data_IF_152326119486
#
_entry.id   IF_152326119486
#
_cell.length_a   1.000
_cell.length_b   1.000
_cell.length_c   1.000
_cell.angle_alpha   90.00
_cell.angle_beta   90.00
_cell.angle_gamma   90.00
#
_symmetry.space_group_name_H-M   'P 1'
#
loop_
_entity.id
_entity.type
_entity.pdbx_description
1 polymer ?
#
# COMPACT_ATOMS: atom_id res chain seq x y z
N UNK A 1 -55.98 -17.42 -47.40
CA UNK A 1 -57.40 -17.72 -46.51
C UNK A 1 -58.03 -16.25 -46.31
N UNK A 2 -58.74 -14.83 -47.27
CA UNK A 2 -59.38 -13.99 -47.51
C UNK A 2 -58.88 -13.15 -46.52
N UNK A 3 -58.40 -11.44 -46.88
CA UNK A 3 -59.35 -10.42 -47.05
C UNK A 3 -61.04 -10.35 -46.91
N UNK A 4 -60.44 -8.89 -46.45
CA UNK A 4 -62.31 -8.74 -46.58
C UNK A 4 -62.26 -7.48 -45.67
N UNK A 5 -62.48 -5.58 -45.68
CA UNK A 5 -62.88 -4.88 -46.99
C UNK A 5 -62.72 -3.70 -46.32
N UNK A 6 -62.55 -2.45 -47.26
CA UNK A 6 -62.52 -0.82 -47.10
C UNK A 6 -63.88 -0.50 -47.02
N UNK A 7 -64.00 0.89 -46.50
CA UNK A 7 -64.51 1.76 -47.33
C UNK A 7 -65.64 2.91 -46.17
N UNK A 8 -65.54 3.91 -46.37
CA UNK A 8 -65.19 5.04 -46.91
C UNK A 8 -65.90 6.45 -46.40
N UNK A 9 -65.46 7.63 -46.51
CA UNK A 9 -65.69 8.71 -46.53
C UNK A 9 -66.03 10.00 -45.91
N UNK A 10 -65.56 11.29 -46.72
CA UNK A 10 -64.76 12.73 -46.29
C UNK A 10 -66.23 13.44 -45.29
N UNK A 11 -65.49 14.93 -44.57
CA UNK A 11 -66.49 15.85 -44.04
C UNK A 11 -65.57 16.75 -43.71
N UNK A 12 -66.20 18.08 -44.20
CA UNK A 12 -65.32 19.35 -44.56
C UNK A 12 -65.27 19.86 -43.05
N UNK A 13 -63.86 20.71 -43.05
CA UNK A 13 -63.75 21.78 -42.77
C UNK A 13 -64.48 22.91 -41.65
N UNK A 14 -64.40 23.02 -40.65
CA UNK A 14 -64.89 24.98 -40.40
C UNK A 14 -63.82 25.54 -39.29
N UNK A 15 -63.32 26.41 -39.87
CA UNK A 15 -62.35 27.99 -39.02
C UNK A 15 -63.82 28.23 -38.33
N UNK A 16 -63.14 28.65 -36.87
CA UNK A 16 -63.91 29.22 -35.80
C UNK A 16 -62.67 30.32 -35.03
N UNK A 17 -62.20 31.27 -35.44
CA UNK A 17 -61.77 32.16 -35.17
C UNK A 17 -62.61 32.88 -33.61
N UNK A 18 -62.28 32.67 -32.28
CA UNK A 18 -62.49 32.82 -31.10
C UNK A 18 -61.22 33.87 -30.29
N UNK A 19 -61.16 34.94 -30.65
CA UNK A 19 -60.53 36.02 -30.07
C UNK A 19 -60.40 36.15 -28.35
N UNK A 20 -59.68 35.88 -27.58
CA UNK A 20 -59.73 35.95 -26.13
C UNK A 20 -58.33 36.57 -25.23
N UNK A 21 -58.88 37.31 -24.87
CA UNK A 21 -58.46 39.09 -24.54
C UNK A 21 -57.01 38.78 -23.65
N UNK A 22 -56.26 39.25 -23.68
CA UNK A 22 -54.95 39.29 -22.96
C UNK A 22 -55.11 40.14 -21.72
N UNK A 23 -55.27 39.29 -20.39
CA UNK A 23 -55.14 39.89 -19.11
C UNK A 23 -54.01 39.80 -18.75
N UNK A 24 -52.99 40.67 -18.51
CA UNK A 24 -52.09 40.69 -17.96
C UNK A 24 -52.05 40.34 -16.46
N UNK A 25 -51.11 38.93 -15.94
CA UNK A 25 -50.99 37.99 -14.83
C UNK A 25 -49.59 39.11 -14.24
N UNK A 26 -49.61 39.72 -13.20
CA UNK A 26 -48.72 40.40 -12.44
C UNK A 26 -47.65 39.48 -12.06
N UNK A 27 -46.63 39.35 -12.07
CA UNK A 27 -45.64 38.32 -11.91
C UNK A 27 -45.24 38.63 -10.30
N UNK A 28 -45.63 37.34 -9.49
CA UNK A 28 -45.18 37.29 -8.34
C UNK A 28 -43.61 37.54 -7.81
N UNK A 29 -43.14 38.26 -7.03
CA UNK A 29 -41.78 38.38 -6.69
C UNK A 29 -41.26 36.72 -6.13
N UNK A 30 -40.03 36.28 -6.65
CA UNK A 30 -39.46 35.27 -6.51
C UNK A 30 -38.72 34.97 -5.20
N UNK A 31 -39.01 33.96 -3.93
CA UNK A 31 -38.28 34.59 -2.96
C UNK A 31 -37.19 33.78 -3.86
N UNK A 32 -36.00 34.34 -3.44
CA UNK A 32 -34.73 33.61 -3.49
C UNK A 32 -34.03 32.92 -2.26
N UNK A 33 -34.61 31.61 -1.78
CA UNK A 33 -33.97 31.09 -0.88
C UNK A 33 -32.88 30.74 -1.05
N UNK A 34 -32.00 30.40 -0.23
CA UNK A 34 -30.37 30.43 0.51
C UNK A 34 -30.23 29.60 -1.19
N UNK A 35 -28.86 29.57 -2.10
CA UNK A 35 -28.37 28.29 -2.86
C UNK A 35 -27.67 27.66 -1.82
N UNK A 36 -28.62 26.07 -2.12
CA UNK A 36 -27.28 24.97 -1.86
C UNK A 36 -26.04 25.22 -1.33
N UNK A 37 -25.49 25.82 -0.44
CA UNK A 37 -23.81 25.96 0.28
C UNK A 37 -22.98 25.30 -1.04
N UNK A 38 -21.95 25.58 -2.07
CA UNK A 38 -20.93 24.86 -2.21
C UNK A 38 -20.62 24.39 -1.46
N UNK A 39 -20.46 23.10 -0.98
CA UNK A 39 -19.54 22.13 -0.21
C UNK A 39 -18.10 22.80 -1.34
N UNK A 40 -17.19 23.15 -0.90
CA UNK A 40 -16.31 23.56 -1.30
C UNK A 40 -15.58 22.29 -2.09
N UNK A 41 -15.34 21.70 -3.30
CA UNK A 41 -14.96 20.51 -4.08
C UNK A 41 -13.45 20.51 -3.59
N UNK A 42 -13.48 19.50 -2.66
CA UNK A 42 -12.19 19.27 -2.06
C UNK A 42 -11.47 18.87 -3.40
N UNK A 43 -10.21 19.49 -3.38
CA UNK A 43 -8.92 19.32 -4.17
C UNK A 43 -8.71 17.92 -5.18
N UNK A 44 -9.11 17.67 -5.68
CA UNK A 44 -9.11 15.86 -6.19
C UNK A 44 -7.15 15.69 -6.11
N UNK A 45 -6.84 14.63 -4.94
CA UNK A 45 -5.70 13.80 -5.11
C UNK A 45 -5.66 12.77 -5.86
N UNK A 46 -4.26 12.87 -6.44
CA UNK A 46 -4.08 11.78 -7.53
C UNK A 46 -2.91 11.22 -7.06
N UNK A 47 -2.90 9.70 -7.50
CA UNK A 47 -1.34 8.96 -6.74
C UNK A 47 -1.21 8.34 -7.97
N UNK A 48 0.77 8.62 -8.19
CA UNK A 48 0.81 8.11 -9.48
C UNK A 48 1.39 6.44 -9.11
N UNK A 49 1.32 5.63 -9.78
CA UNK A 49 1.76 4.10 -9.43
C UNK A 49 2.99 4.09 -10.72
N UNK A 50 4.30 3.37 -10.43
CA UNK A 50 5.20 3.17 -10.84
C UNK A 50 4.73 1.89 -12.14
N UNK A 51 4.44 1.92 -13.16
CA UNK A 51 4.24 0.35 -14.19
C UNK A 51 5.01 0.58 -15.11
N UNK A 52 6.30 -0.04 -15.10
CA UNK A 52 7.43 0.11 -15.87
C UNK A 52 6.69 -0.78 -17.42
N UNK A 53 6.89 -0.07 -18.42
CA UNK A 53 7.18 -0.71 -19.84
C UNK A 53 7.74 -1.38 -20.33
N UNK A 54 8.45 -1.91 -19.00
CA UNK A 54 9.55 -2.94 -19.97
C UNK A 54 8.90 -4.65 -19.10
N UNK A 55 7.92 -4.39 -18.61
CA UNK A 55 7.40 -5.73 -17.96
C UNK A 55 6.32 -6.17 -19.36
N UNK A 56 7.31 -6.84 -20.43
CA UNK A 56 6.17 -7.44 -21.16
C UNK A 56 5.00 -8.17 -20.23
N UNK A 57 4.19 -8.02 -21.23
CA UNK A 57 2.22 -8.47 -20.99
C UNK A 57 1.71 -7.30 -19.94
N UNK A 58 1.68 -6.31 -19.22
CA UNK A 58 1.42 -5.34 -18.43
C UNK A 58 1.24 -6.08 -16.81
N UNK A 59 1.76 -6.60 -16.61
CA UNK A 59 1.50 -7.38 -15.18
C UNK A 59 1.89 -6.60 -14.22
N UNK A 60 1.59 -6.69 -13.11
CA UNK A 60 1.84 -6.08 -12.19
C UNK A 60 1.48 -6.45 -10.67
N UNK A 61 2.17 -6.87 -9.67
CA UNK A 61 2.10 -7.30 -8.17
C UNK A 61 1.18 -6.47 -7.86
N UNK A 62 0.21 -7.30 -7.32
CA UNK A 62 -1.16 -7.32 -6.73
C UNK A 62 -1.82 -6.02 -6.97
N UNK A 63 -2.16 -6.07 -8.68
CA UNK A 63 -3.22 -4.89 -9.03
C UNK A 63 -4.21 -4.54 -8.26
N UNK A 64 -5.06 -5.07 -7.42
CA UNK A 64 -6.00 -4.29 -7.35
C UNK A 64 -5.39 -3.71 -5.45
N UNK A 65 -4.15 -3.94 -5.25
CA UNK A 65 -4.02 -3.64 -3.86
C UNK A 65 -4.01 -2.02 -3.74
N UNK A 66 -3.42 -1.08 -4.48
CA UNK A 66 -2.84 -0.03 -4.20
C UNK A 66 -4.70 0.73 -4.71
N UNK A 67 -5.47 0.00 -5.57
CA UNK A 67 -6.44 1.12 -5.94
C UNK A 67 -7.87 0.22 -4.56
N UNK A 68 -7.31 -0.22 -4.47
CA UNK A 68 -8.15 -1.40 -3.29
C UNK A 68 -7.67 -0.18 -1.57
N UNK A 69 -6.87 0.23 -1.79
CA UNK A 69 -6.30 1.37 -0.68
C UNK A 69 -6.67 2.71 -0.57
N UNK A 70 -6.68 3.12 -1.76
CA UNK A 70 -7.05 4.37 -1.92
C UNK A 70 -8.50 4.97 -2.15
N UNK A 71 -9.57 3.66 -2.05
CA UNK A 71 -10.96 3.56 -2.35
C UNK A 71 -10.97 3.25 -0.46
N UNK A 72 -10.87 2.94 0.07
CA UNK A 72 -10.61 2.71 1.58
C UNK A 72 -10.34 4.26 2.16
N UNK A 73 -9.41 5.02 1.53
CA UNK A 73 -8.84 6.06 2.15
C UNK A 73 -9.97 7.01 2.18
N UNK A 74 -10.51 7.08 0.59
CA UNK A 74 -11.55 8.07 0.40
C UNK A 74 -12.81 7.67 1.24
N UNK A 75 -13.06 6.61 1.40
CA UNK A 75 -14.13 6.16 2.10
C UNK A 75 -14.45 6.43 3.54
N UNK A 76 -13.16 6.03 4.21
CA UNK A 76 -12.82 6.30 5.84
C UNK A 76 -11.85 7.74 5.96
N UNK A 77 -12.33 8.60 5.20
CA UNK A 77 -11.41 10.07 5.62
C UNK A 77 -11.48 11.06 4.98
N UNK A 78 -11.25 12.69 4.96
CA UNK A 78 -12.01 13.41 4.27
C UNK A 78 -11.33 13.65 3.11
N UNK A 79 -10.33 13.24 2.56
CA UNK A 79 -9.09 13.77 1.45
C UNK A 79 -10.12 12.77 0.21
N UNK A 80 -10.16 13.27 -0.66
CA UNK A 80 -10.68 13.47 -2.15
C UNK A 80 -9.71 12.76 -3.34
N UNK A 81 -9.12 11.45 -2.75
CA UNK A 81 -8.06 10.59 -3.30
C UNK A 81 -8.91 10.21 -4.42
N UNK A 82 -8.44 9.63 -5.68
CA UNK A 82 -8.75 9.20 -6.50
C UNK A 82 -8.79 7.63 -6.63
N UNK A 83 -9.29 6.76 -6.46
CA UNK A 83 -8.78 4.99 -6.73
C UNK A 83 -8.22 4.43 -7.55
N UNK A 84 -8.52 5.47 -8.98
CA UNK A 84 -7.65 4.60 -10.28
C UNK A 84 -6.20 5.94 -10.33
N UNK A 85 -5.03 4.87 -9.94
CA UNK A 85 -3.54 5.76 -9.84
C UNK A 85 -3.09 6.38 -11.11
N UNK A 86 -2.14 6.98 -11.23
CA UNK A 86 -1.87 7.69 -12.65
C UNK A 86 -0.35 7.03 -12.97
N UNK A 87 -0.51 5.95 -13.93
CA UNK A 87 0.35 4.57 -14.30
C UNK A 87 1.60 5.55 -15.11
N UNK A 88 2.71 5.92 -14.41
CA UNK A 88 3.83 6.06 -14.97
C UNK A 88 4.55 4.79 -15.29
N UNK A 89 5.70 5.37 -16.49
CA UNK A 89 6.65 3.96 -16.76
C UNK A 89 7.71 3.92 -16.23
N UNK A 90 8.27 5.38 -15.29
CA UNK A 90 9.45 5.41 -15.09
C UNK A 90 10.09 6.92 -14.11
N UNK A 91 10.63 7.11 -13.80
CA UNK A 91 10.60 8.02 -12.62
C UNK A 91 11.02 9.00 -13.63
N UNK A 92 10.97 9.51 -14.77
CA UNK A 92 11.36 10.74 -15.83
C UNK A 92 10.04 11.00 -16.25
N UNK A 93 9.14 10.14 -15.96
CA UNK A 93 7.41 10.60 -16.88
C UNK A 93 6.75 11.75 -15.84
N UNK A 94 7.21 13.07 -16.34
CA UNK A 94 6.61 13.80 -16.27
C UNK A 94 5.02 14.41 -15.11
N UNK A 95 4.24 13.25 -15.23
CA UNK A 95 3.13 12.94 -14.91
C UNK A 95 3.25 12.47 -13.25
N UNK A 96 4.20 12.70 -12.73
CA UNK A 96 5.05 12.48 -11.63
C UNK A 96 4.79 13.70 -10.83
N UNK A 97 4.91 14.58 -11.49
CA UNK A 97 4.67 16.02 -10.60
C UNK A 97 3.34 16.27 -10.68
N UNK A 98 2.33 15.80 -11.09
CA UNK A 98 0.85 16.27 -10.81
C UNK A 98 0.90 15.61 -9.72
N UNK A 99 1.20 14.44 -9.07
CA UNK A 99 1.14 13.76 -7.63
C UNK A 99 1.31 13.97 -6.32
N UNK A 100 1.33 14.38 -5.82
CA UNK A 100 2.04 14.16 -4.45
C UNK A 100 2.72 13.01 -3.76
N UNK A 101 2.45 11.78 -4.12
CA UNK A 101 2.29 10.71 -3.39
C UNK A 101 2.83 10.05 -5.25
N UNK A 102 4.11 9.05 -4.99
CA UNK A 102 4.42 8.09 -6.10
C UNK A 102 4.48 6.66 -5.35
N UNK A 103 3.50 5.43 -5.72
CA UNK A 103 3.62 4.09 -5.23
C UNK A 103 4.55 3.64 -6.23
N UNK A 104 5.70 2.85 -5.72
CA UNK A 104 5.92 1.55 -6.57
C UNK A 104 6.31 0.61 -5.52
N UNK A 105 5.86 -1.20 -6.27
CA UNK A 105 6.48 -2.16 -5.79
C UNK A 105 7.48 -2.66 -6.39
N UNK A 106 9.04 -2.88 -5.37
CA UNK A 106 10.19 -3.14 -5.99
C UNK A 106 10.26 -3.96 -6.91
N UNK A 107 9.36 -5.57 -6.59
CA UNK A 107 9.43 -6.31 -7.93
C UNK A 107 8.76 -6.30 -9.61
N UNK A 108 7.90 -4.98 -8.96
CA UNK A 108 7.23 -4.51 -10.93
C UNK A 108 8.45 -3.41 -11.44
N UNK A 109 10.03 -3.29 -10.73
CA UNK A 109 10.80 -2.74 -11.82
C UNK A 109 12.35 -3.80 -11.41
N UNK A 110 12.36 -4.11 -12.91
CA UNK A 110 13.75 -5.24 -12.44
C UNK A 110 15.29 -5.04 -12.41
N UNK A 111 15.07 -3.78 -12.78
CA UNK A 111 16.66 -2.67 -12.74
C UNK A 111 16.51 -1.40 -11.79
N UNK A 112 17.02 -1.25 -10.77
CA UNK A 112 16.66 0.14 -10.26
C UNK A 112 18.06 1.34 -10.36
N UNK A 113 18.42 0.86 -11.16
CA UNK A 113 19.45 1.79 -11.99
C UNK A 113 18.74 2.74 -12.68
N UNK A 114 18.77 4.27 -12.14
CA UNK A 114 18.34 5.30 -12.52
C UNK A 114 18.84 6.01 -13.87
N UNK A 115 18.29 6.01 -14.84
CA UNK A 115 19.21 7.08 -15.91
C UNK A 115 19.04 8.47 -15.60
N UNK A 116 20.08 9.07 -16.14
CA UNK A 116 20.06 10.48 -15.53
C UNK A 116 19.18 12.06 -16.18
N UNK A 117 18.04 11.32 -16.56
CA UNK A 117 16.81 11.99 -16.79
C UNK A 117 15.88 11.71 -15.55
N UNK A 118 15.79 10.31 -14.95
CA UNK A 118 15.36 9.73 -13.98
C UNK A 118 15.80 10.45 -12.75
N UNK A 119 16.89 10.43 -12.31
CA UNK A 119 17.65 11.32 -11.23
C UNK A 119 17.20 12.66 -10.82
N UNK A 120 17.35 13.28 -11.92
CA UNK A 120 16.88 14.49 -12.21
C UNK A 120 15.87 15.28 -12.37
N UNK A 121 15.27 14.24 -12.41
CA UNK A 121 13.68 14.53 -12.12
C UNK A 121 12.57 14.13 -10.92
N UNK A 122 13.27 12.92 -10.41
CA UNK A 122 13.24 12.25 -9.11
C UNK A 122 13.73 13.30 -7.96
N UNK A 123 15.04 13.72 -8.29
CA UNK A 123 15.58 14.87 -7.27
C UNK A 123 14.61 15.71 -7.10
N UNK A 124 14.47 16.49 -8.77
CA UNK A 124 12.90 17.75 -8.30
C UNK A 124 11.95 17.49 -8.00
N UNK A 125 11.34 16.25 -7.92
CA UNK A 125 10.04 15.96 -7.39
C UNK A 125 10.86 15.72 -5.96
N UNK A 126 11.28 14.97 -5.26
CA UNK A 126 11.39 14.86 -4.28
C UNK A 126 12.06 16.16 -3.11
N UNK A 127 12.50 17.13 -4.00
CA UNK A 127 12.90 18.59 -2.94
C UNK A 127 11.98 19.21 -3.60
N UNK A 128 10.86 18.73 -3.97
CA UNK A 128 9.69 19.87 -4.17
C UNK A 128 8.48 19.74 -3.14
N UNK A 129 8.67 18.27 -2.02
CA UNK A 129 7.97 17.99 -1.69
C UNK A 129 6.93 16.51 -1.57
N UNK A 130 7.46 16.02 -3.09
CA UNK A 130 6.78 14.65 -2.99
C UNK A 130 7.38 13.55 -2.44
N UNK A 131 6.54 12.51 -2.00
CA UNK A 131 6.66 11.41 -1.67
C UNK A 131 7.00 9.90 -2.38
N UNK A 132 7.50 8.89 -2.26
CA UNK A 132 8.34 8.11 -2.98
C UNK A 132 7.55 7.28 -1.47
N UNK A 133 6.78 5.85 -2.03
CA UNK A 133 6.93 4.64 -1.27
C UNK A 133 6.88 3.48 -2.39
N UNK A 134 8.04 2.73 -1.62
CA UNK A 134 8.59 1.73 -2.45
C UNK A 134 8.21 0.60 -1.36
N UNK A 135 6.99 -0.18 -1.94
CA UNK A 135 6.38 -1.25 -1.13
C UNK A 135 6.95 -2.43 -1.38
N UNK A 136 7.56 -3.77 -0.61
CA UNK A 136 8.93 -4.77 -0.55
C UNK A 136 10.23 -3.98 -0.97
N UNK A 137 10.47 -2.91 -0.19
CA UNK A 137 11.74 -1.86 -0.41
C UNK A 137 12.98 -2.85 0.30
N UNK A 138 12.24 -3.87 1.41
CA UNK A 138 13.08 -4.11 2.29
C UNK A 138 12.73 -5.58 1.70
N UNK A 139 13.97 -6.61 2.12
CA UNK A 139 13.75 -7.80 1.73
C UNK A 139 14.89 -8.31 2.25
N UNK A 140 15.29 -9.43 3.23
CA UNK A 140 15.87 -10.13 3.78
C UNK A 140 16.63 -11.10 3.31
N UNK A 141 18.26 -10.72 3.19
CA UNK A 141 18.83 -11.46 2.23
C UNK A 141 18.42 -13.34 1.60
N UNK A 142 18.41 -13.55 2.41
CA UNK A 142 16.99 -15.23 2.42
C UNK A 142 16.16 -15.15 1.44
N UNK A 143 15.31 -14.08 0.87
CA UNK A 143 14.40 -14.09 -0.07
C UNK A 143 14.91 -13.22 -1.23
N UNK A 144 15.89 -12.36 -1.14
CA UNK A 144 16.20 -12.00 -2.21
C UNK A 144 16.83 -12.74 -3.87
N UNK A 145 17.10 -14.29 -3.14
CA UNK A 145 17.53 -15.02 -4.38
C UNK A 145 16.60 -15.70 -4.91
N UNK A 146 14.69 -15.12 -4.29
CA UNK A 146 13.92 -15.81 -4.34
C UNK A 146 12.79 -14.15 -4.47
N UNK A 147 12.89 -14.17 -5.59
CA UNK A 147 11.74 -12.63 -5.65
C UNK A 147 10.43 -13.12 -5.32
N UNK A 148 10.15 -14.11 -6.00
CA UNK A 148 8.59 -14.76 -6.27
C UNK A 148 8.29 -14.96 -4.85
N UNK A 149 9.06 -15.00 -3.54
CA UNK A 149 8.63 -15.48 -2.62
C UNK A 149 8.74 -14.16 -1.77
N UNK A 150 10.07 -13.59 -1.80
CA UNK A 150 10.16 -12.04 -1.01
C UNK A 150 9.09 -11.31 -1.27
N UNK A 151 8.07 -11.30 -2.59
CA UNK A 151 6.80 -10.71 -2.75
C UNK A 151 5.49 -11.44 -1.75
N UNK A 152 5.67 -12.86 -1.00
CA UNK A 152 4.52 -13.88 -0.79
C UNK A 152 5.19 -13.51 1.28
N UNK A 153 6.14 -13.71 1.32
CA UNK A 153 6.95 -13.91 2.40
C UNK A 153 7.84 -12.36 3.02
N UNK A 154 7.23 -11.59 3.95
CA UNK A 154 7.82 -10.71 4.61
C UNK A 154 9.05 -11.45 5.78
N UNK A 155 10.20 -10.84 5.99
CA UNK A 155 11.02 -10.65 7.24
C UNK A 155 11.53 -9.19 7.57
N UNK A 156 11.10 -8.92 8.80
CA UNK A 156 11.85 -7.66 9.54
C UNK A 156 13.15 -7.53 9.76
N UNK A 157 14.00 -7.33 8.36
CA UNK A 157 14.98 -6.23 8.17
C UNK A 157 14.65 -5.24 8.57
N UNK A 158 15.46 -4.03 9.42
CA UNK A 158 15.60 -2.77 9.14
C UNK A 158 16.70 -2.10 8.84
N UNK A 159 16.76 -2.65 7.25
CA UNK A 159 17.75 -2.08 5.86
C UNK A 159 16.55 -2.21 4.68
N UNK A 160 17.40 -1.20 4.21
CA UNK A 160 16.70 -1.25 2.70
C UNK A 160 17.34 -2.28 1.55
N UNK A 161 16.76 -2.66 0.84
CA UNK A 161 17.74 -3.67 -0.13
C UNK A 161 18.81 -2.77 -0.78
N UNK A 162 19.86 -3.90 -1.18
CA UNK A 162 21.19 -3.00 -1.95
C UNK A 162 21.10 -2.32 -2.74
N UNK A 163 20.06 -2.47 -3.53
CA UNK A 163 19.54 -1.76 -4.91
C UNK A 163 18.80 -0.82 -4.85
N UNK A 164 17.66 -0.55 -3.82
CA UNK A 164 17.38 0.50 -3.50
C UNK A 164 18.78 2.22 -3.05
N UNK A 165 19.80 1.47 -1.97
CA UNK A 165 20.41 2.04 -1.80
C UNK A 165 21.71 2.67 -2.31
N UNK A 166 22.27 1.89 -3.55
CA UNK A 166 22.89 2.26 -4.82
C UNK A 166 21.77 3.23 -5.92
N UNK A 167 20.90 2.98 -5.93
CA UNK A 167 19.69 4.06 -6.24
C UNK A 167 19.68 5.11 -6.03
N UNK A 168 19.52 5.34 -4.77
CA UNK A 168 19.16 6.87 -4.08
C UNK A 168 20.25 7.12 -3.52
N UNK A 169 21.48 6.34 -3.70
CA UNK A 169 22.99 7.36 -3.92
C UNK A 169 23.16 8.05 -4.82
N UNK A 170 22.80 7.89 -5.94
CA UNK A 170 22.63 8.38 -7.24
C UNK A 170 22.15 9.95 -7.00
N UNK A 171 20.94 9.75 -6.49
CA UNK A 171 19.85 10.98 -7.03
C UNK A 171 20.61 11.83 -5.33
N UNK A 172 20.85 10.98 -4.39
CA UNK A 172 21.28 12.10 -2.89
C UNK A 172 22.54 10.84 -2.49
N UNK A 173 23.66 11.83 -2.85
CA UNK A 173 24.61 11.33 -2.43
C UNK A 173 25.10 11.28 -0.32
N UNK A 174 24.77 12.33 -0.35
CA UNK A 174 24.95 12.87 1.00
C UNK A 174 23.85 12.08 1.93
N UNK A 175 22.86 11.29 1.04
CA UNK A 175 21.91 11.10 2.14
C UNK A 175 21.86 9.86 1.94
N UNK A 176 20.92 9.09 3.11
CA UNK A 176 21.17 7.35 3.53
C UNK A 176 19.80 6.87 4.19
N UNK A 177 19.00 5.56 3.52
CA UNK A 177 17.91 5.28 4.18
C UNK A 177 18.47 4.99 5.97
N UNK A 178 17.53 5.02 6.93
CA UNK A 178 17.66 5.20 8.07
C UNK A 178 16.19 4.15 8.30
N UNK A 179 16.75 3.66 9.65
CA UNK A 179 15.57 2.70 9.83
C UNK A 179 14.62 3.83 11.10
N UNK A 180 13.31 3.80 10.37
CA UNK A 180 11.91 4.69 11.06
C UNK A 180 11.86 3.99 12.23
N UNK A 181 12.44 4.81 13.44
CA UNK A 181 11.46 4.35 14.98
C UNK A 181 10.54 3.81 14.99
N UNK A 182 10.04 3.02 15.73
CA UNK A 182 8.05 2.35 15.99
C UNK A 182 7.77 3.67 16.68
N UNK A 183 8.27 4.62 17.09
CA UNK A 183 7.31 5.96 17.38
C UNK A 183 7.14 6.95 16.65
N UNK A 184 8.33 6.63 15.34
CA UNK A 184 7.54 7.85 14.38
C UNK A 184 6.21 8.19 14.33
N UNK A 185 5.71 9.38 14.12
CA UNK A 185 4.40 10.31 13.46
C UNK A 185 3.64 9.33 12.32
N UNK A 186 4.50 8.32 11.50
CA UNK A 186 3.62 7.78 10.35
C UNK A 186 2.80 6.29 10.71
N UNK A 187 3.06 6.04 11.95
CA UNK A 187 2.70 4.94 12.37
C UNK A 187 1.38 5.30 12.98
N UNK A 188 0.83 6.68 13.67
CA UNK A 188 -0.26 7.03 13.85
C UNK A 188 -0.50 8.45 13.18
N UNK A 189 -0.53 8.66 12.20
CA UNK A 189 -1.25 9.72 11.26
C UNK A 189 -2.63 9.39 11.18
N UNK A 190 -2.82 8.05 11.17
CA UNK A 190 -4.46 8.21 11.82
C UNK A 190 -5.01 6.68 11.84
N UNK A 191 -4.61 6.27 12.18
CA UNK A 191 -4.98 5.13 13.06
C UNK A 191 -3.81 4.89 13.70
N UNK A 192 -4.23 3.81 15.46
CA UNK A 192 -3.33 4.02 16.13
C UNK A 192 -3.76 2.76 17.17
N UNK A 193 -2.01 2.15 17.21
CA UNK A 193 -1.99 0.82 18.03
C UNK A 193 -2.32 -0.09 16.86
N UNK A 194 -2.79 -1.35 17.40
CA UNK A 194 -2.81 -3.02 16.56
C UNK A 194 -4.50 -2.82 16.38
N UNK A 195 -4.84 -3.02 15.42
CA UNK A 195 -6.85 -3.93 15.10
C UNK A 195 -6.85 -4.72 16.36
N UNK A 196 -8.01 -5.47 16.29
CA UNK A 196 -8.64 -5.96 17.32
C UNK A 196 -7.85 -7.65 17.55
N UNK A 197 -6.92 -7.87 18.62
CA UNK A 197 -6.27 -8.95 18.56
C UNK A 197 -7.05 -10.02 19.03
N UNK A 198 -8.07 -10.05 19.50
CA UNK A 198 -9.06 -10.51 20.62
C UNK A 198 -9.40 -12.00 20.14
N UNK A 199 -9.41 -12.34 18.85
CA UNK A 199 -9.31 -13.58 17.74
C UNK A 199 -8.50 -13.91 17.41
N UNK A 200 -7.31 -13.66 17.64
CA UNK A 200 -5.92 -14.31 17.29
C UNK A 200 -5.65 -15.49 18.35
N UNK A 201 -4.63 -16.18 17.69
CA UNK A 201 -4.29 -17.40 19.06
C UNK A 201 -3.45 -16.93 20.01
N UNK A 202 -3.86 -17.49 20.91
CA UNK A 202 -2.90 -16.86 22.31
C UNK A 202 -1.00 -16.95 21.89
N UNK A 203 -0.75 -17.71 20.88
CA UNK A 203 0.65 -17.42 20.72
C UNK A 203 0.93 -16.42 19.69
N UNK A 204 0.02 -16.29 18.72
CA UNK A 204 -0.07 -15.92 17.71
C UNK A 204 -0.12 -14.37 18.13
N UNK A 205 -0.75 -13.80 19.28
CA UNK A 205 -1.24 -12.44 19.42
C UNK A 205 -0.53 -12.25 20.44
N UNK A 206 0.10 -12.77 21.36
CA UNK A 206 0.89 -12.48 21.91
C UNK A 206 2.79 -11.70 21.26
N UNK A 207 2.60 -12.59 20.57
CA UNK A 207 4.36 -12.45 19.66
C UNK A 207 3.34 -11.06 18.95
N UNK A 208 2.52 -11.22 18.11
CA UNK A 208 2.03 -10.16 17.37
C UNK A 208 2.26 -8.71 18.26
N UNK A 209 1.47 -8.54 19.45
CA UNK A 209 1.84 -7.42 20.12
C UNK A 209 2.81 -6.89 21.10
N UNK A 210 3.61 -7.82 21.07
CA UNK A 210 4.77 -7.17 22.22
C UNK A 210 6.54 -7.67 21.35
N UNK A 211 5.95 -8.14 19.99
CA UNK A 211 7.67 -8.48 18.69
C UNK A 211 7.56 -8.02 18.08
N UNK A 212 6.46 -8.35 17.02
CA UNK A 212 5.90 -8.37 15.26
C UNK A 212 5.62 -7.14 15.26
N UNK A 213 4.67 -6.28 15.88
CA UNK A 213 4.01 -4.96 15.19
C UNK A 213 3.37 -4.32 16.84
N UNK A 214 4.54 -4.10 17.73
CA UNK A 214 4.11 -3.43 18.93
C UNK A 214 3.97 -2.11 18.44
N UNK A 215 2.37 -1.67 19.20
CA UNK A 215 1.57 -0.18 18.75
C UNK A 215 1.45 -0.12 17.33
N UNK A 216 1.08 -1.00 16.86
CA UNK A 216 0.87 -0.97 15.27
C UNK A 216 1.78 -0.52 14.02
N UNK A 217 3.29 -1.01 14.51
CA UNK A 217 4.26 -0.64 13.83
C UNK A 217 5.04 -1.95 12.78
N UNK A 218 5.76 -1.87 12.22
CA UNK A 218 6.28 -2.53 11.15
C UNK A 218 7.88 -1.95 10.54
N UNK A 219 8.28 -2.87 10.24
CA UNK A 219 9.89 -2.32 9.65
C UNK A 219 9.95 -1.41 8.58
N UNK A 220 10.49 -0.17 8.62
CA UNK A 220 10.48 0.31 7.82
C UNK A 220 11.46 1.28 7.76
N UNK A 221 12.11 1.94 6.67
CA UNK A 221 13.40 2.62 6.48
C UNK A 221 13.03 3.84 5.63
N UNK A 222 13.42 5.22 6.02
CA UNK A 222 13.49 6.21 5.24
C UNK A 222 14.20 6.92 5.24
N UNK A 223 14.31 7.32 3.56
CA UNK A 223 15.56 8.73 3.38
C UNK A 223 14.92 9.76 3.32
N UNK A 224 15.39 10.94 4.12
CA UNK A 224 14.95 12.02 4.50
C UNK A 224 15.49 13.04 3.75
N UNK A 225 14.53 14.04 3.31
CA UNK A 225 15.21 15.17 2.82
C UNK A 225 14.50 16.40 3.30
N UNK A 226 14.92 17.59 3.86
CA UNK A 226 14.65 18.85 4.48
C UNK A 226 13.95 18.61 5.61
N UNK A 227 14.18 17.17 6.59
CA UNK A 227 13.68 17.23 7.86
C UNK A 227 12.62 16.03 7.68
N UNK A 228 11.61 16.05 6.54
CA UNK A 228 10.90 14.88 5.91
C UNK A 228 10.91 13.85 5.56
N UNK A 229 10.34 13.17 5.43
CA UNK A 229 10.64 11.30 5.01
C UNK A 229 10.15 12.04 3.61
N UNK A 230 10.93 11.50 2.36
CA UNK A 230 11.08 11.74 1.04
C UNK A 230 10.82 10.42 0.38
N UNK A 231 11.45 9.20 0.87
CA UNK A 231 10.97 8.00 0.49
C UNK A 231 11.59 7.01 1.99
N UNK A 232 10.02 6.08 1.23
CA UNK A 232 9.66 5.47 2.46
C UNK A 232 9.80 3.70 1.92
N UNK A 233 10.63 2.57 2.09
CA UNK A 233 10.24 1.98 1.83
C UNK A 233 10.13 0.50 3.30
N UNK A 234 9.40 -0.35 2.85
CA UNK A 234 8.94 -1.28 3.29
C UNK A 234 9.04 -2.94 2.82
N UNK A 235 9.22 -3.77 4.22
CA UNK A 235 8.83 -5.34 3.26
C UNK A 235 7.35 -5.46 2.79
N UNK A 236 7.08 -6.53 2.32
CA UNK A 236 5.89 -6.24 1.62
C UNK A 236 4.77 -6.22 2.49
N UNK A 237 3.86 -5.40 2.00
CA UNK A 237 2.53 -4.78 2.70
C UNK A 237 1.40 -5.07 1.58
N UNK A 238 1.43 -4.36 0.63
CA UNK A 238 0.70 -4.76 -0.56
C UNK A 238 -0.03 -6.31 -0.89
N UNK A 239 0.18 -7.17 -0.22
CA UNK A 239 -0.30 -8.61 -0.08
C UNK A 239 -1.61 -8.48 1.06
N UNK A 240 -2.03 -7.32 2.06
CA UNK A 240 -2.63 -6.86 2.96
C UNK A 240 -3.89 -6.12 2.45
N UNK A 241 -3.97 -5.53 1.25
CA UNK A 241 -4.90 -4.65 1.47
C UNK A 241 -5.96 -4.90 -0.67
N UNK A 242 -5.21 -5.52 -0.93
CA UNK A 242 -6.40 -5.78 -2.31
C UNK A 242 -7.22 -6.89 -2.08
N UNK A 243 -8.51 -5.92 -2.72
CA UNK A 243 -9.68 -6.89 -2.71
C UNK A 243 -10.57 -6.97 -4.34
N UNK A 244 -10.58 -8.29 -4.69
CA UNK A 244 -11.71 -8.34 -5.97
C UNK A 244 -12.94 -7.35 -6.15
N UNK A 245 -13.32 -7.63 -7.28
CA UNK A 245 -14.48 -6.75 -7.71
C UNK A 245 -15.78 -7.55 -6.70
N UNK A 246 -15.57 -8.15 -5.92
CA UNK A 246 -16.62 -9.15 -4.86
C UNK A 246 -16.53 -8.47 -3.38
N UNK A 247 -15.48 -7.43 -2.99
CA UNK A 247 -15.15 -6.91 -1.80
C UNK A 247 -14.22 -8.46 -1.16
N UNK A 248 -14.19 -9.26 -1.43
CA UNK A 248 -13.20 -9.80 -0.89
C UNK A 248 -11.89 -9.98 -1.10
N UNK A 249 -10.93 -10.18 0.14
CA UNK A 249 -9.49 -10.10 0.05
C UNK A 249 -8.78 -10.83 -1.17
N UNK A 250 -7.86 -10.82 -1.82
CA UNK A 250 -7.15 -10.63 -3.05
C UNK A 250 -6.23 -11.97 -2.28
N UNK A 251 -5.81 -12.07 -0.81
CA UNK A 251 -4.75 -13.17 -0.57
C UNK A 251 -5.28 -14.01 0.74
N UNK A 252 -4.54 -14.82 1.18
CA UNK A 252 -4.61 -15.36 2.78
C UNK A 252 -3.26 -15.08 3.03
N UNK A 253 -2.98 -14.61 4.24
CA UNK A 253 -1.86 -14.07 5.21
C UNK A 253 -1.67 -15.21 6.07
N UNK A 254 -0.35 -15.37 6.36
CA UNK A 254 -0.21 -16.63 6.99
C UNK A 254 0.92 -16.19 8.17
N UNK A 255 1.17 -16.07 9.17
CA UNK A 255 1.89 -15.22 10.31
C UNK A 255 3.18 -16.99 10.18
N UNK A 256 4.13 -16.14 10.70
CA UNK A 256 5.40 -17.25 11.14
C UNK A 256 5.62 -16.35 12.39
N UNK A 257 5.59 -16.95 13.98
CA UNK A 257 5.56 -16.51 15.49
C UNK A 257 6.87 -17.59 15.84
N UNK A 258 7.78 -16.71 16.16
CA UNK A 258 9.07 -17.31 16.36
C UNK A 258 9.41 -17.40 18.19
N UNK A 259 9.51 -18.83 18.34
CA UNK A 259 9.00 -19.42 20.14
C UNK A 259 10.29 -20.24 20.60
N UNK A 260 10.02 -19.62 21.45
CA UNK A 260 11.24 -20.41 22.49
C UNK A 260 10.80 -21.69 23.54
N UNK A 261 11.24 -22.58 23.91
CA UNK A 261 11.23 -23.51 24.93
C UNK A 261 11.80 -23.77 26.19
N UNK A 262 11.66 -24.10 27.13
CA UNK A 262 12.98 -24.45 27.91
C UNK A 262 13.42 -25.45 27.41
N UNK A 263 14.91 -25.66 27.40
CA UNK A 263 15.97 -26.62 26.90
C UNK A 263 16.07 -26.83 25.48
N UNK A 264 15.12 -25.96 24.60
CA UNK A 264 15.05 -26.05 23.06
C UNK A 264 16.63 -24.68 23.14
N UNK A 265 17.17 -23.95 23.68
CA UNK A 265 18.10 -23.25 23.42
C UNK A 265 19.68 -24.02 22.87
N UNK A 266 19.84 -24.91 24.31
CA UNK A 266 21.01 -25.89 24.41
C UNK A 266 20.82 -27.16 23.45
N UNK A 267 19.68 -27.54 23.23
CA UNK A 267 19.74 -28.52 22.10
C UNK A 267 19.85 -27.79 20.70
N UNK A 268 19.52 -26.36 20.28
CA UNK A 268 19.79 -26.07 19.31
C UNK A 268 20.98 -25.14 19.31
N UNK A 269 21.54 -24.95 20.09
CA UNK A 269 23.04 -24.44 20.00
C UNK A 269 24.26 -25.66 19.65
N UNK A 270 23.81 -27.01 19.97
CA UNK A 270 24.69 -27.99 19.27
C UNK A 270 24.33 -28.73 18.70
N UNK A 271 22.86 -28.48 17.66
CA UNK A 271 22.13 -29.55 16.88
C UNK A 271 23.40 -29.27 15.23
N UNK A 272 23.27 -30.11 14.46
CA UNK A 272 23.73 -29.95 13.46
C UNK A 272 22.87 -29.77 12.85
N UNK A 273 23.77 -28.93 11.79
CA UNK A 273 22.57 -27.89 11.02
C UNK A 273 23.66 -28.02 9.47
N UNK A 274 23.03 -27.92 8.52
CA UNK A 274 23.44 -28.15 7.18
C UNK A 274 23.19 -27.33 5.90
N UNK A 275 21.97 -26.19 6.01
CA UNK A 275 21.43 -25.49 4.92
C UNK A 275 22.02 -23.99 5.51
N UNK A 276 21.92 -23.31 4.73
CA UNK A 276 22.23 -22.08 4.43
C UNK A 276 21.71 -20.92 5.71
N UNK A 277 22.84 -20.23 6.24
CA UNK A 277 22.66 -19.35 7.22
C UNK A 277 22.63 -17.61 6.71
N UNK A 278 21.91 -17.12 7.36
CA UNK A 278 21.77 -15.20 7.04
C UNK A 278 21.98 -14.81 7.82
N UNK A 279 22.66 -13.21 7.31
CA UNK A 279 22.35 -12.45 8.75
C UNK A 279 21.19 -11.17 8.20
N UNK A 280 20.18 -11.20 9.45
CA UNK A 280 19.21 -10.26 9.52
C UNK A 280 19.64 -8.96 10.46
N UNK A 281 19.83 -7.51 10.08
CA UNK A 281 19.56 -6.73 10.82
C UNK A 281 18.30 -6.11 11.49
N UNK A 282 18.31 -5.59 12.79
CA UNK A 282 17.04 -5.82 13.97
C UNK A 282 17.36 -4.20 13.65
N UNK A 283 15.88 -3.76 14.51
CA UNK A 283 15.95 -2.12 15.01
C UNK A 283 17.35 -1.33 15.43
N UNK A 284 17.82 -2.77 16.44
CA UNK A 284 18.83 -1.91 17.35
C UNK A 284 20.33 -2.24 16.55
N UNK A 285 20.07 -2.40 15.35
CA UNK A 285 21.39 -2.79 14.93
C UNK A 285 22.07 -3.77 15.15
N UNK A 286 21.56 -4.47 15.80
CA UNK A 286 21.98 -6.19 16.41
C UNK A 286 21.45 -7.15 15.31
N UNK A 287 21.97 -7.92 15.05
CA UNK A 287 21.83 -9.07 13.76
C UNK A 287 21.11 -10.65 14.57
N UNK A 288 20.25 -10.81 13.92
CA UNK A 288 19.99 -12.69 14.05
C UNK A 288 20.95 -13.08 12.58
N UNK A 289 21.39 -14.56 13.15
CA UNK A 289 21.31 -15.33 12.32
C UNK A 289 20.52 -16.28 12.19
N UNK A 290 19.99 -16.39 10.79
CA UNK A 290 18.55 -17.21 10.67
C UNK A 290 19.03 -18.43 9.36
N UNK A 291 18.61 -19.70 10.12
CA UNK A 291 19.01 -20.51 9.31
C UNK A 291 17.74 -21.36 8.90
N UNK A 292 17.64 -21.30 7.61
CA UNK A 292 16.79 -21.57 6.51
C UNK A 292 16.67 -23.10 5.95
N UNK A 293 15.70 -24.38 6.71
CA UNK A 293 16.02 -25.90 6.03
C UNK A 293 16.28 -25.82 4.29
N UNK A 294 14.79 -24.88 4.32
CA UNK A 294 14.45 -24.90 2.84
C UNK A 294 14.55 -23.54 2.17
N UNK A 295 14.67 -23.57 1.03
CA UNK A 295 15.05 -22.16 0.56
C UNK A 295 14.09 -21.10 0.89
N UNK A 296 14.37 -19.95 1.35
CA UNK A 296 13.46 -19.06 1.90
C UNK A 296 12.58 -19.34 2.75
N UNK A 297 12.74 -20.26 3.47
CA UNK A 297 11.88 -20.79 4.84
C UNK A 297 12.57 -21.02 5.90
N UNK A 298 13.05 -19.95 6.89
CA UNK A 298 13.47 -19.56 8.18
C UNK A 298 12.84 -20.90 9.05
N UNK A 299 13.28 -21.78 9.67
CA UNK A 299 13.57 -22.89 10.58
C UNK A 299 13.85 -22.14 12.17
N UNK A 300 15.07 -21.33 12.41
CA UNK A 300 15.78 -21.02 13.56
C UNK A 300 16.07 -19.93 13.00
N UNK A 301 16.26 -18.92 14.40
CA UNK A 301 16.89 -17.74 14.76
C UNK A 301 18.00 -17.80 15.90
N UNK A 302 18.88 -17.49 15.71
CA UNK A 302 19.77 -17.16 16.50
C UNK A 302 19.67 -15.69 16.87
N UNK A 303 19.56 -15.02 17.85
CA UNK A 303 19.65 -13.78 18.67
C UNK A 303 20.42 -13.66 18.70
N UNK A 304 21.03 -11.81 19.17
CA UNK A 304 21.86 -11.27 19.96
C UNK A 304 21.56 -11.82 21.30
N UNK A 305 23.07 -12.35 21.72
CA UNK A 305 23.41 -12.78 23.06
C UNK A 305 22.52 -14.48 23.26
N UNK A 306 22.78 -15.06 21.68
CA UNK A 306 23.23 -16.42 22.12
C UNK A 306 21.65 -16.99 22.31
N UNK A 307 20.54 -15.92 22.25
CA UNK A 307 19.06 -16.82 22.36
C UNK A 307 18.30 -17.64 21.12
N UNK A 308 18.97 -18.95 21.19
CA UNK A 308 18.00 -19.47 19.67
C UNK A 308 16.30 -20.11 20.14
N UNK A 309 15.31 -19.73 18.71
CA UNK A 309 14.05 -20.07 18.81
C UNK A 309 13.92 -20.58 17.65
N UNK A 310 12.99 -21.21 17.18
CA UNK A 310 12.16 -21.99 16.19
C UNK A 310 11.40 -20.61 15.95
N UNK A 311 11.35 -21.43 14.44
CA UNK A 311 9.91 -20.32 13.74
C UNK A 311 8.94 -21.59 13.33
N UNK A 312 7.50 -21.21 14.28
CA UNK A 312 6.28 -21.86 13.73
C UNK A 312 5.29 -20.90 12.72
N UNK A 313 4.77 -22.05 11.93
CA UNK A 313 4.04 -21.28 10.88
C UNK A 313 2.42 -21.47 11.26
N UNK A 314 1.71 -20.34 11.32
CA UNK A 314 0.01 -20.35 11.82
C UNK A 314 -0.76 -19.94 10.91
N UNK A 315 -1.85 -20.35 10.09
CA UNK A 315 -2.65 -20.13 9.44
C UNK A 315 -4.28 -20.25 9.71
N UNK A 316 -4.84 -19.14 10.35
CA UNK A 316 -6.16 -19.19 10.33
C UNK A 316 -6.70 -18.46 9.54
N UNK A 317 -7.92 -18.38 9.11
CA UNK A 317 -9.04 -17.25 8.91
C UNK A 317 -8.84 -15.84 9.43
N UNK A 318 -8.74 -16.10 10.67
CA UNK A 318 -8.64 -14.67 12.18
C UNK A 318 -6.95 -14.02 11.88
N UNK A 319 -6.28 -15.21 11.16
CA UNK A 319 -5.00 -14.44 11.30
C UNK A 319 -4.71 -13.52 9.67
N UNK A 320 -5.75 -14.31 8.89
CA UNK A 320 -5.80 -13.60 7.88
C UNK A 320 -6.36 -12.13 7.96
N UNK A 321 -7.22 -12.52 8.15
CA UNK A 321 -8.65 -10.99 8.78
C UNK A 321 -7.64 -9.94 9.19
N UNK A 322 -7.34 -10.40 10.42
CA UNK A 322 -6.37 -9.72 11.34
C UNK A 322 -5.27 -8.77 10.39
N UNK A 323 -4.61 -9.68 9.99
CA UNK A 323 -3.43 -9.31 8.74
C UNK A 323 -3.93 -7.91 7.85
N UNK A 324 -4.75 -8.68 7.21
CA UNK A 324 -5.82 -7.02 6.20
C UNK A 324 -5.96 -5.96 6.89
N UNK A 325 -6.50 -6.22 7.97
CA UNK A 325 -6.71 -5.02 8.60
C UNK A 325 -5.53 -4.21 8.58
N UNK A 326 -4.85 -4.39 9.62
CA UNK A 326 -3.44 -4.04 10.09
C UNK A 326 -2.47 -3.50 8.84
N UNK A 327 -2.55 -4.14 8.04
CA UNK A 327 -1.91 -3.79 7.12
C UNK A 327 -3.05 -2.85 6.06
N UNK A 328 -3.82 -2.60 5.99
CA UNK A 328 -4.30 -1.84 5.58
C UNK A 328 -4.37 -0.27 6.34
N UNK A 329 -4.64 -0.56 8.15
CA UNK A 329 -4.24 1.04 8.43
C UNK A 329 -3.00 1.23 8.35
N UNK A 330 -2.03 0.12 8.15
CA UNK A 330 -0.60 1.03 8.07
C UNK A 330 -0.79 1.63 6.40
N UNK A 331 -0.98 1.42 5.48
CA UNK A 331 -1.46 2.04 3.88
C UNK A 331 -1.87 3.19 4.12
N UNK A 332 -2.90 3.20 5.25
CA UNK A 332 -3.72 4.77 5.57
C UNK A 332 -3.10 5.36 6.19
N UNK A 333 -2.12 5.11 6.78
CA UNK A 333 -1.28 5.76 7.83
C UNK A 333 -0.19 6.52 7.07
N UNK A 334 0.30 5.46 6.15
CA UNK A 334 1.23 5.97 5.01
C UNK A 334 1.22 6.71 4.09
N UNK A 335 -0.13 6.60 3.60
CA UNK A 335 -1.14 7.80 2.80
C UNK A 335 -1.05 9.54 3.36
N UNK A 336 -1.93 9.38 4.23
CA UNK A 336 -2.20 10.23 5.01
C UNK A 336 -1.49 11.14 5.44
N UNK A 337 0.08 10.70 5.97
CA UNK A 337 1.21 11.07 6.58
C UNK A 337 1.50 12.02 5.36
N UNK A 338 2.01 11.43 4.37
CA UNK A 338 2.70 11.60 3.12
C UNK A 338 1.40 12.99 2.73
N UNK A 339 0.49 12.50 2.66
CA UNK A 339 -0.35 13.97 1.97
C UNK A 339 -1.03 14.94 2.62
N UNK A 340 -0.58 15.11 4.25
CA UNK A 340 -0.87 16.00 5.49
C UNK A 340 0.42 16.65 5.74
N UNK A 341 1.47 16.45 5.76
CA UNK A 341 2.94 17.03 6.43
C UNK A 341 4.00 17.81 5.18
#
# INVERSE_FOLDING_TARGET
MKMTTWRQRLGLATLLVLTLNLVAAESLPQSSGPSPSSVASLDEVRVAQLFPAAVDYGWRRYANALPSLLRHVAESTHINVVPEPVAISDFADERLLECPFVYANFADRSDWTFSSAEVEQLRGYLDRGGFLYIDAGITASFLREHPELGQHHSYAEWDACPELKTAFAAVFPDEEFQPLRRSDPLFRAFYQGLPDTSLLPDTVKSYTEQEKWPDGTYSSVALRRQGRIAVLATPIVAMGWGKNSLGQWDTTIRFRVLEGTAGLGDYLATAAYSGPRFEVVREDGGKDVIYCQDAAMPAWANEPGGQWRVFRYYASREISDFAHVFYTRLGTNILLYALTR
#
